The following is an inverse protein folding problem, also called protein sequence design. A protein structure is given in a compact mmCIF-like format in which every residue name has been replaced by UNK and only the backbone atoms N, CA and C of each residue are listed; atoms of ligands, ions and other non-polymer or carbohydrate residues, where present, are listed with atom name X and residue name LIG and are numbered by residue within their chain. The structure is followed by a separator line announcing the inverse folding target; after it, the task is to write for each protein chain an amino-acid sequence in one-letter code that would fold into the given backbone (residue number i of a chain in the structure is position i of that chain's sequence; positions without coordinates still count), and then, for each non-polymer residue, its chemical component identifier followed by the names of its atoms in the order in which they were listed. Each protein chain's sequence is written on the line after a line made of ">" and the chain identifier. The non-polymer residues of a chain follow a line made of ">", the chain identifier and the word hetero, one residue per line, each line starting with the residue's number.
data_IF_967837435687
#
_entry.id   IF_967837435687
#
_cell.length_a   1.000
_cell.length_b   1.000
_cell.length_c   1.000
_cell.angle_alpha   90.00
_cell.angle_beta   90.00
_cell.angle_gamma   90.00
#
_symmetry.space_group_name_H-M   'P 1'
#
loop_
_entity.id
_entity.type
_entity.pdbx_description
1 polymer ?
#
# COMPACT_ATOMS: atom_id res chain seq x y z
N UNK A 1 11.82 18.75 -20.44
CA UNK A 1 10.54 18.45 -19.90
C UNK A 1 10.59 17.25 -19.07
N UNK A 2 10.15 17.24 -18.01
CA UNK A 2 10.23 16.43 -16.86
C UNK A 2 9.29 15.11 -17.45
N UNK A 3 9.65 13.96 -16.96
CA UNK A 3 8.80 12.59 -17.70
C UNK A 3 7.41 12.65 -16.63
N UNK A 4 6.25 12.55 -16.88
CA UNK A 4 5.21 11.92 -15.84
C UNK A 4 5.77 10.93 -15.03
N UNK A 5 6.07 11.16 -13.63
CA UNK A 5 6.43 10.57 -13.12
C UNK A 5 5.75 9.37 -12.15
N UNK A 6 5.66 8.29 -13.21
CA UNK A 6 4.40 7.42 -13.29
C UNK A 6 4.03 7.02 -11.87
N UNK A 7 2.96 6.23 -11.26
CA UNK A 7 2.46 5.46 -10.13
C UNK A 7 1.87 4.77 -10.77
N UNK A 8 1.81 3.73 -9.86
CA UNK A 8 0.94 2.58 -9.86
C UNK A 8 0.05 1.90 -8.83
N UNK A 9 -1.10 1.92 -8.73
CA UNK A 9 -1.94 0.92 -7.53
C UNK A 9 -1.59 -0.54 -8.16
N UNK A 10 -0.99 -1.17 -7.35
CA UNK A 10 -1.10 -2.51 -7.30
C UNK A 10 -1.91 -3.56 -6.45
N UNK A 11 -2.46 -4.48 -6.63
CA UNK A 11 -3.20 -6.05 -5.86
C UNK A 11 -2.53 -7.04 -6.31
N UNK A 12 -3.19 -7.51 -5.41
CA UNK A 12 -2.87 -9.39 -5.58
C UNK A 12 -3.81 -10.50 -4.43
N UNK A 13 -4.18 -11.31 -4.80
CA UNK A 13 -5.15 -11.82 -3.46
C UNK A 13 -3.95 -11.98 -2.45
N UNK A 14 -4.77 -12.00 -0.96
CA UNK A 14 -4.32 -11.96 -0.47
C UNK A 14 -3.67 -13.83 0.23
N UNK A 15 -2.30 -13.47 0.80
CA UNK A 15 -1.62 -14.85 0.89
C UNK A 15 -2.44 -15.52 2.34
N UNK A 16 -3.71 -16.10 2.50
CA UNK A 16 -3.97 -16.52 3.34
C UNK A 16 -4.32 -18.30 2.84
N UNK A 17 -4.67 -19.16 3.79
CA UNK A 17 -5.54 -20.25 3.69
C UNK A 17 -6.52 -20.23 3.44
N UNK A 18 -7.30 -20.42 1.96
CA UNK A 18 -8.75 -19.73 1.63
C UNK A 18 -8.65 -18.70 0.60
N UNK A 19 -7.52 -18.46 0.53
CA UNK A 19 -7.29 -17.33 -0.52
C UNK A 19 -7.79 -16.88 -1.94
N UNK A 20 -8.47 -18.00 -2.11
CA UNK A 20 -9.24 -18.11 -3.35
C UNK A 20 -10.64 -17.23 -3.09
N UNK A 21 -11.02 -17.56 -2.19
CA UNK A 21 -12.36 -17.76 -1.58
C UNK A 21 -12.20 -15.70 -0.93
N UNK A 22 -11.04 -15.31 -0.56
CA UNK A 22 -11.14 -14.10 0.26
C UNK A 22 -10.86 -13.28 -0.64
N UNK A 23 -10.19 -13.35 -2.51
CA UNK A 23 -9.98 -12.79 -3.26
C UNK A 23 -11.39 -12.79 -4.19
N UNK A 24 -12.19 -13.57 -4.27
CA UNK A 24 -14.05 -14.07 -4.61
C UNK A 24 -14.46 -12.78 -3.69
N UNK A 25 -14.41 -12.80 -2.58
CA UNK A 25 -15.34 -11.74 -1.89
C UNK A 25 -14.70 -10.13 -1.66
N UNK A 26 -13.75 -10.08 -3.07
CA UNK A 26 -13.13 -9.15 -2.70
C UNK A 26 -11.88 -8.29 -1.90
N UNK A 27 -11.41 -9.58 -1.24
CA UNK A 27 -10.07 -9.32 -0.08
C UNK A 27 -9.12 -9.73 -1.09
N UNK A 28 -8.37 -8.10 -1.65
CA UNK A 28 -7.03 -7.88 -1.87
C UNK A 28 -6.36 -7.38 -0.65
N UNK A 29 -4.74 -7.87 -1.11
CA UNK A 29 -3.33 -7.12 -0.84
C UNK A 29 -3.65 -5.80 -1.65
N UNK A 30 -3.48 -4.49 -1.26
CA UNK A 30 -2.63 -3.44 -1.92
C UNK A 30 -1.36 -2.98 -1.70
N UNK A 31 -0.66 -2.44 -2.91
CA UNK A 31 0.23 -1.31 -2.21
C UNK A 31 0.69 -0.17 -3.77
N UNK A 32 1.23 0.20 -3.42
CA UNK A 32 2.05 1.60 -4.72
C UNK A 32 2.78 1.40 -4.70
N UNK A 33 3.19 1.37 -6.65
CA UNK A 33 4.47 0.99 -7.12
C UNK A 33 4.70 2.73 -7.74
N UNK A 34 6.28 2.75 -8.14
CA UNK A 34 6.92 4.02 -8.56
C UNK A 34 8.20 3.45 -9.10
N UNK A 35 8.74 4.09 -10.03
CA UNK A 35 9.95 3.76 -10.90
C UNK A 35 10.87 4.02 -9.72
N UNK A 36 11.14 4.59 -8.25
CA UNK A 36 12.12 4.68 -7.37
C UNK A 36 11.59 3.87 -5.68
N UNK A 37 10.03 3.60 -5.92
CA UNK A 37 9.54 2.83 -4.88
C UNK A 37 8.31 1.79 -4.76
N UNK A 38 8.45 1.14 -3.97
CA UNK A 38 7.47 0.02 -4.12
C UNK A 38 7.08 -0.13 -2.06
N UNK A 39 5.87 0.50 -2.32
CA UNK A 39 5.68 -0.02 -0.26
C UNK A 39 4.26 -0.28 -0.39
N UNK A 40 3.92 -0.81 1.37
CA UNK A 40 2.54 -1.31 1.60
C UNK A 40 2.85 -0.53 3.01
N UNK A 41 1.76 -0.81 3.57
CA UNK A 41 1.47 -1.02 5.12
C UNK A 41 1.21 -1.87 5.71
N UNK A 42 2.31 -2.38 6.69
CA UNK A 42 2.09 -4.01 7.41
C UNK A 42 2.36 -3.53 8.39
N UNK A 43 1.98 -4.48 9.88
CA UNK A 43 2.55 -4.14 11.41
C UNK A 43 3.85 -4.32 11.34
N UNK A 44 4.44 -3.34 12.41
CA UNK A 44 5.74 -3.27 13.27
C UNK A 44 6.27 -4.43 13.38
N UNK A 45 7.32 -4.94 13.01
CA UNK A 45 7.54 -5.87 13.26
C UNK A 45 7.47 -7.02 12.12
N UNK A 46 6.80 -7.14 11.22
CA UNK A 46 5.95 -8.27 10.07
C UNK A 46 7.80 -8.32 9.79
N UNK A 47 7.15 -9.48 8.81
CA UNK A 47 8.50 -9.70 7.98
C UNK A 47 7.73 -9.64 6.44
N UNK A 48 6.86 -9.08 6.63
CA UNK A 48 5.39 -8.84 5.33
C UNK A 48 5.94 -8.39 3.95
N UNK A 49 7.06 -8.07 3.93
CA UNK A 49 7.39 -8.19 2.30
C UNK A 49 6.72 -8.41 1.54
N UNK A 50 5.87 -10.33 2.16
CA UNK A 50 5.24 -11.05 1.74
C UNK A 50 3.83 -10.98 1.65
N UNK A 51 3.46 -10.22 2.68
CA UNK A 51 1.90 -10.08 3.14
C UNK A 51 1.46 -11.16 3.81
N UNK A 52 2.41 -12.23 4.40
CA UNK A 52 1.83 -12.98 5.12
C UNK A 52 0.97 -13.06 6.75
N UNK A 53 0.26 -13.78 6.60
CA UNK A 53 -0.59 -13.57 8.60
C UNK A 53 0.06 -12.90 9.19
N UNK A 54 0.31 -12.09 10.49
CA UNK A 54 0.83 -11.87 11.68
C UNK A 54 0.82 -13.76 12.54
N UNK A 55 1.84 -13.84 12.69
CA UNK A 55 2.38 -15.26 13.30
C UNK A 55 1.66 -15.13 15.17
N UNK A 56 1.34 -14.10 15.31
CA UNK A 56 0.83 -13.77 16.56
C UNK A 56 -0.63 -12.59 16.54
N UNK A 57 -1.32 -13.00 17.73
CA UNK A 57 -3.04 -12.14 17.40
C UNK A 57 -2.38 -10.61 17.91
N UNK A 58 -1.51 -10.91 18.73
CA UNK A 58 -0.79 -9.27 19.38
C UNK A 58 -0.36 -8.60 18.55
N UNK A 59 -0.12 -8.92 17.05
CA UNK A 59 0.48 -8.24 15.69
C UNK A 59 -0.81 -7.08 15.57
N UNK A 60 -1.81 -7.75 15.61
CA UNK A 60 -2.91 -6.44 15.00
C UNK A 60 -3.66 -5.79 15.51
N UNK A 61 -2.54 -5.21 17.03
CA UNK A 61 -3.01 -4.27 17.94
C UNK A 61 -1.68 -3.28 17.77
N UNK A 62 -0.59 -3.81 16.95
CA UNK A 62 0.81 -3.05 16.28
C UNK A 62 0.15 -2.05 15.42
N UNK A 63 1.10 -0.69 15.69
CA UNK A 63 0.64 -0.16 14.52
C UNK A 63 1.52 -0.17 13.46
N UNK A 64 0.68 -0.05 12.07
CA UNK A 64 1.15 0.07 10.87
C UNK A 64 2.35 1.18 10.80
N UNK A 65 3.09 0.71 9.64
CA UNK A 65 4.43 1.64 9.39
C UNK A 65 4.71 0.96 7.86
N UNK A 66 4.99 1.76 6.81
CA UNK A 66 4.93 1.92 5.30
C UNK A 66 5.96 0.98 5.65
N UNK A 67 6.12 0.06 4.67
CA UNK A 67 7.08 -1.34 4.33
C UNK A 67 7.30 -1.66 3.13
N UNK A 68 8.94 -1.63 2.83
CA UNK A 68 9.31 -2.03 1.39
C UNK A 68 8.46 -3.29 1.07
N UNK A 69 7.94 -3.14 -0.67
CA UNK A 69 7.54 -4.04 -1.32
C UNK A 69 7.73 -4.12 -2.41
N UNK A 70 9.19 -3.77 -2.80
CA UNK A 70 10.39 -3.90 -3.61
C UNK A 70 10.24 -5.23 -4.71
N UNK A 71 9.89 -5.59 -5.93
CA UNK A 71 9.49 -6.36 -6.22
C UNK A 71 8.00 -7.29 -6.35
N UNK A 72 7.78 -6.60 -6.11
CA UNK A 72 6.07 -7.34 -5.53
C UNK A 72 5.46 -7.23 -6.84
N UNK A 73 5.61 -5.67 -7.70
CA UNK A 73 4.67 -5.68 -9.06
C UNK A 73 5.00 -6.70 -9.59
N UNK A 74 5.84 -7.39 -9.34
CA UNK A 74 6.22 -8.43 -10.68
C UNK A 74 5.78 -9.78 -10.62
N UNK A 75 4.99 -9.68 -9.33
CA UNK A 75 4.22 -11.26 -9.65
C UNK A 75 3.59 -11.65 -10.19
N UNK A 76 3.06 -13.35 -10.72
CA UNK A 76 2.40 -13.75 -11.58
C UNK A 76 0.79 -13.18 -11.29
N UNK A 77 0.50 -13.19 -10.25
CA UNK A 77 -0.97 -12.86 -9.55
C UNK A 77 -0.90 -11.31 -9.43
N UNK A 78 -0.43 -10.39 -9.66
CA UNK A 78 -0.63 -8.99 -9.63
C UNK A 78 -1.02 -8.19 -10.63
N UNK A 79 -2.39 -7.52 -10.28
CA UNK A 79 -2.85 -6.33 -11.04
C UNK A 79 -2.07 -5.17 -11.03
N UNK A 80 -1.90 -4.38 -11.75
CA UNK A 80 -1.64 -2.95 -11.63
C UNK A 80 -2.28 -1.84 -12.58
N UNK A 81 -2.63 -0.84 -11.95
CA UNK A 81 -3.04 0.49 -12.96
C UNK A 81 -2.52 1.55 -12.21
N UNK A 82 -2.36 2.55 -13.19
CA UNK A 82 -2.16 3.84 -12.94
C UNK A 82 -2.65 4.56 -12.33
N UNK A 83 -1.84 5.49 -11.23
CA UNK A 83 -2.89 6.40 -10.50
C UNK A 83 -2.47 7.45 -11.48
N UNK A 84 -3.95 8.32 -11.78
CA UNK A 84 -4.01 9.51 -12.23
C UNK A 84 -4.04 10.66 -11.37
N UNK A 85 -3.76 11.79 -11.38
CA UNK A 85 -3.98 12.92 -10.91
C UNK A 85 -3.15 13.38 -9.45
N UNK A 86 -2.12 12.57 -9.58
CA UNK A 86 -1.18 12.95 -8.23
C UNK A 86 0.08 13.19 -8.34
N UNK A 87 0.44 14.39 -7.17
CA UNK A 87 1.50 14.85 -6.91
C UNK A 87 2.41 13.79 -6.76
N UNK A 88 3.50 13.39 -7.41
CA UNK A 88 4.22 12.59 -7.20
C UNK A 88 5.47 12.90 -6.21
N UNK A 89 6.11 14.18 -6.47
CA UNK A 89 7.03 14.22 -4.70
C UNK A 89 6.73 14.34 -3.53
N UNK A 90 5.08 14.65 -3.37
CA UNK A 90 4.47 14.39 -1.97
C UNK A 90 3.79 12.79 -1.98
N UNK A 91 3.82 12.10 -3.37
CA UNK A 91 3.54 10.48 -3.11
C UNK A 91 4.72 9.73 -2.63
N UNK A 92 5.68 10.31 -3.14
CA UNK A 92 7.28 9.45 -3.00
C UNK A 92 7.67 10.16 -1.31
N UNK A 93 7.15 10.81 -0.75
CA UNK A 93 7.19 11.30 0.72
C UNK A 93 5.91 10.23 1.74
N UNK A 94 4.99 9.94 0.68
CA UNK A 94 4.08 9.23 1.66
C UNK A 94 4.62 7.53 1.90
N UNK A 95 5.24 7.13 0.66
CA UNK A 95 6.32 5.80 0.34
C UNK A 95 7.48 5.51 1.31
N UNK A 96 7.93 6.75 1.62
CA UNK A 96 8.75 6.36 2.45
C UNK A 96 8.90 5.24 3.65
N UNK A 97 10.06 4.15 3.91
CA UNK A 97 9.98 3.32 4.50
C UNK A 97 10.07 3.82 5.86
N UNK A 98 9.06 2.84 7.02
CA UNK A 98 10.03 3.31 8.44
C UNK A 98 8.48 4.44 8.74
N UNK A 99 7.89 5.20 7.93
CA UNK A 99 7.14 6.05 8.48
C UNK A 99 5.97 5.56 9.14
N UNK A 100 4.91 5.74 10.41
CA UNK A 100 3.53 5.84 10.34
C UNK A 100 3.24 5.76 9.40
N UNK A 101 2.26 4.36 9.67
CA UNK A 101 0.99 4.22 8.39
C UNK A 101 -0.20 4.58 8.72
N UNK A 102 -0.33 5.04 10.24
CA UNK A 102 -1.12 5.64 10.70
C UNK A 102 -1.90 5.26 11.93
N UNK A 103 -2.65 5.31 12.56
CA UNK A 103 -3.08 5.29 14.57
C UNK A 103 -4.12 3.81 14.35
N UNK A 104 -5.12 3.82 13.49
CA UNK A 104 -5.86 2.93 13.93
C UNK A 104 -5.08 1.40 13.55
N UNK A 105 -6.28 0.74 14.26
CA UNK A 105 -5.47 -0.83 14.25
C UNK A 105 -6.24 -1.52 13.39
N UNK A 106 -5.82 -2.75 13.27
CA UNK A 106 -6.46 -3.55 12.41
C UNK A 106 -8.20 -3.71 12.72
N UNK A 107 -8.78 -4.58 11.82
CA UNK A 107 -9.22 -4.32 10.43
C UNK A 107 -8.89 -3.15 9.84
N UNK A 108 -9.18 -1.94 10.51
CA UNK A 108 -9.79 -0.65 10.09
C UNK A 108 -8.90 0.24 9.86
N UNK A 109 -7.36 -0.75 10.08
CA UNK A 109 -6.46 -0.08 9.14
C UNK A 109 -5.81 -1.33 8.99
N UNK A 110 -4.98 -0.77 7.53
CA UNK A 110 -4.56 -2.16 7.29
C UNK A 110 -3.66 -1.78 5.55
N UNK A 111 -2.88 -2.47 4.50
CA UNK A 111 -2.32 -1.78 3.60
C UNK A 111 -3.21 -1.09 2.57
N UNK A 112 -4.66 -1.33 2.31
CA UNK A 112 -5.52 -1.12 1.97
C UNK A 112 -6.70 0.24 2.13
N UNK A 113 -6.75 0.41 3.54
CA UNK A 113 -7.10 1.65 3.83
C UNK A 113 -6.03 2.59 3.46
N UNK A 114 -4.35 2.05 3.67
CA UNK A 114 -3.41 3.07 3.75
C UNK A 114 -3.19 3.75 2.58
N UNK A 115 -3.36 2.48 1.58
CA UNK A 115 -3.13 3.28 0.29
C UNK A 115 -4.27 3.88 0.14
N UNK A 116 -5.82 3.52 0.00
CA UNK A 116 -6.48 4.68 -0.42
C UNK A 116 -6.39 5.76 0.26
N UNK A 117 -5.58 5.93 1.45
CA UNK A 117 -5.25 7.58 2.20
C UNK A 117 -3.83 8.19 1.19
N UNK A 118 -2.96 7.52 1.32
CA UNK A 118 -1.97 8.18 0.40
C UNK A 118 -2.41 8.58 -1.02
N UNK A 119 -3.33 7.65 -1.42
CA UNK A 119 -3.48 8.10 -3.49
C UNK A 119 -4.44 9.69 -2.83
N UNK A 120 -5.47 10.03 -1.89
CA UNK A 120 -6.50 10.50 -1.62
C UNK A 120 -5.52 11.66 -1.37
N UNK A 121 -4.57 11.88 -0.27
CA UNK A 121 -3.50 12.71 0.16
C UNK A 121 -2.45 13.26 -1.37
N UNK A 122 -2.46 12.39 -1.99
CA UNK A 122 -1.25 12.75 -3.10
C UNK A 122 -2.24 13.40 -4.51
N UNK A 123 -3.58 13.55 -4.26
CA UNK A 123 -4.44 14.43 -5.11
C UNK A 123 -4.64 15.67 -4.25
N UNK A 124 -5.08 15.87 -2.92
CA UNK A 124 -5.66 16.95 -3.04
C UNK A 124 -4.83 18.16 -2.54
N UNK A 125 -3.58 17.82 -3.35
CA UNK A 125 -2.73 19.04 -3.39
C UNK A 125 -2.94 19.80 -4.76
N UNK A 126 -4.10 19.67 -5.11
CA UNK A 126 -4.05 21.33 -6.08
C UNK A 126 -4.61 22.53 -4.53
N UNK A 127 -3.78 23.28 -4.91
CA UNK A 127 -4.14 24.46 -3.81
C UNK A 127 -5.84 25.03 -4.30
N UNK A 128 -6.65 24.58 -3.53
CA UNK A 128 -7.89 25.66 -3.65
C UNK A 128 -7.19 26.99 -3.88
N UNK A 129 -7.82 27.39 -5.35
CA UNK A 129 -7.86 28.85 -6.34
C UNK A 129 -8.52 29.22 -5.00
N UNK A 130 -7.48 30.75 -5.43
CA UNK A 130 -8.15 31.94 -3.98
C UNK A 130 -9.24 32.08 -3.99
#
# INVERSE_FOLDING_TARGET
>A
MNAPRSAWWCVRPVRVPGNRMAAAVGWYHEWIATPDREAGADFYGSESVRGGWPTSPWSLLRPLYVINHKGASKGSDVWCRPIQGHDYERLQEELKPGRPAGRLIFPFHNCNTWVRGVIRRSRAAEPSAP
#
